data_IF_185361649868
#
_entry.id   IF_185361649868
#
_cell.length_a   1.000
_cell.length_b   1.000
_cell.length_c   1.000
_cell.angle_alpha   90.00
_cell.angle_beta   90.00
_cell.angle_gamma   90.00
#
_symmetry.space_group_name_H-M   'P 1'
#
loop_
_entity.id
_entity.type
_entity.pdbx_description
1 polymer ?
#
# COMPACT_ATOMS: atom_id res chain seq x y z
N UNK A 1 -6.74 31.13 6.73
CA UNK A 1 -7.83 29.80 7.34
C UNK A 1 -6.93 28.76 6.66
N UNK A 2 -5.99 28.31 7.23
CA UNK A 2 -5.45 26.49 6.75
C UNK A 2 -5.95 25.72 8.01
N UNK A 3 -6.50 24.75 7.97
CA UNK A 3 -6.86 23.71 8.99
C UNK A 3 -5.60 22.85 9.15
N UNK A 4 -4.88 23.70 10.31
CA UNK A 4 -3.94 22.74 10.80
C UNK A 4 -4.19 21.09 10.62
N UNK A 5 -3.15 20.47 9.97
CA UNK A 5 -3.20 18.97 9.61
C UNK A 5 -3.67 18.37 10.79
N UNK A 6 -4.43 17.30 11.09
CA UNK A 6 -4.29 16.34 12.25
C UNK A 6 -2.57 16.24 12.22
N UNK A 7 -2.30 16.49 13.94
CA UNK A 7 -1.34 15.75 14.11
C UNK A 7 -1.78 14.68 14.75
N UNK A 8 -1.47 13.50 13.63
CA UNK A 8 -1.46 11.94 13.77
C UNK A 8 -0.82 11.42 15.58
N UNK A 9 -1.65 11.68 16.55
CA UNK A 9 -0.81 11.39 18.02
C UNK A 9 0.21 9.72 17.39
N UNK A 10 1.25 10.09 17.77
CA UNK A 10 2.31 9.60 17.40
C UNK A 10 2.43 8.44 18.89
N UNK A 11 1.83 8.07 19.30
CA UNK A 11 1.42 7.25 20.61
C UNK A 11 -0.27 6.25 20.61
N UNK A 12 -0.19 5.42 19.52
CA UNK A 12 -1.06 4.45 19.15
C UNK A 12 -0.14 3.21 19.15
N UNK A 13 0.58 3.02 20.30
CA UNK A 13 1.38 1.21 20.37
C UNK A 13 0.43 0.70 19.62
N UNK A 14 0.99 0.17 18.38
CA UNK A 14 1.99 -0.72 17.85
C UNK A 14 1.38 -2.06 19.02
N UNK A 15 -0.02 -2.76 19.00
CA UNK A 15 0.10 -4.03 19.25
C UNK A 15 -1.39 -4.67 18.78
N UNK A 16 -2.39 -4.16 17.92
CA UNK A 16 -3.20 -5.25 17.34
C UNK A 16 -3.95 -4.43 16.58
N UNK A 17 -2.88 -4.07 15.16
CA UNK A 17 -3.25 -3.95 14.13
C UNK A 17 -1.98 -5.06 13.59
N UNK A 18 -2.29 -6.14 12.91
CA UNK A 18 -1.58 -6.87 11.95
C UNK A 18 -0.39 -6.29 11.16
N UNK A 19 0.51 -6.38 11.76
CA UNK A 19 1.96 -6.03 11.08
C UNK A 19 2.02 -4.71 10.18
N UNK A 20 2.82 -3.85 10.95
CA UNK A 20 3.36 -2.82 10.39
C UNK A 20 5.34 -3.03 10.31
N UNK A 21 4.91 -4.71 10.31
CA UNK A 21 6.19 -5.47 9.94
C UNK A 21 6.26 -6.41 9.19
N UNK A 22 7.09 -5.94 7.62
CA UNK A 22 7.31 -7.10 6.66
C UNK A 22 7.18 -6.43 5.52
N UNK A 23 8.29 -5.63 5.29
CA UNK A 23 8.65 -5.33 3.54
C UNK A 23 7.44 -5.34 2.29
N UNK A 24 6.05 -4.87 2.42
CA UNK A 24 5.48 -5.30 0.90
C UNK A 24 6.20 -3.79 0.59
N UNK A 25 6.48 -4.53 -1.02
CA UNK A 25 7.16 -3.93 -1.97
C UNK A 25 6.33 -3.00 -2.70
N UNK A 26 5.27 -2.94 -2.56
CA UNK A 26 4.16 -2.27 -3.00
C UNK A 26 4.04 -1.21 -2.13
N UNK A 27 3.90 -0.71 -1.07
CA UNK A 27 4.04 0.39 -0.13
C UNK A 27 3.98 1.78 -0.72
N UNK A 28 5.58 1.60 -1.01
CA UNK A 28 5.74 2.86 -1.98
C UNK A 28 5.44 3.36 -2.86
N UNK A 29 3.93 2.55 -3.18
CA UNK A 29 3.31 3.72 -4.12
C UNK A 29 1.72 4.25 -3.21
N UNK A 30 1.38 3.49 -1.86
CA UNK A 30 0.72 4.26 -0.91
C UNK A 30 0.57 5.86 -0.89
N UNK A 31 1.99 5.90 -0.20
CA UNK A 31 2.24 7.57 -0.14
C UNK A 31 1.89 8.83 -1.55
N UNK A 32 1.96 8.11 -2.86
CA UNK A 32 1.91 8.57 -3.99
C UNK A 32 0.18 9.00 -4.18
N UNK A 33 -0.71 8.03 -3.75
CA UNK A 33 -2.14 7.82 -4.36
C UNK A 33 -2.61 8.21 -2.69
N UNK A 34 -1.96 8.51 -1.26
CA UNK A 34 -2.56 9.41 -0.54
C UNK A 34 -2.90 11.15 -0.83
N UNK A 35 -1.15 12.06 -1.64
CA UNK A 35 -1.03 12.58 -1.97
C UNK A 35 -1.91 13.18 -3.01
N UNK A 36 -2.29 12.18 -3.90
CA UNK A 36 -3.26 12.34 -5.00
C UNK A 36 -4.68 13.01 -4.76
N UNK A 37 -5.24 12.16 -3.98
CA UNK A 37 -5.98 12.19 -3.12
C UNK A 37 -6.28 13.42 -2.47
N UNK A 38 -6.03 13.52 -1.76
CA UNK A 38 -5.51 15.13 -0.99
C UNK A 38 -5.57 16.54 -1.96
N UNK A 39 -5.18 16.15 -2.53
CA UNK A 39 -4.79 17.41 -3.65
C UNK A 39 -6.22 17.16 -4.82
N UNK A 40 -6.87 16.13 -5.03
CA UNK A 40 -7.80 16.10 -6.37
C UNK A 40 -9.33 15.99 -5.34
N UNK A 41 -9.46 16.36 -3.77
CA UNK A 41 -10.90 16.49 -2.92
C UNK A 41 -11.37 14.99 -3.26
N UNK A 42 -10.24 13.97 -3.02
CA UNK A 42 -10.62 12.59 -2.69
C UNK A 42 -11.34 12.10 -4.19
N UNK A 43 -11.08 12.49 -5.44
CA UNK A 43 -11.45 12.14 -6.63
C UNK A 43 -10.71 10.87 -6.84
N UNK A 44 -11.33 9.70 -6.71
CA UNK A 44 -9.84 8.83 -7.08
C UNK A 44 -10.06 8.54 -8.49
N UNK A 45 -10.90 8.68 -9.27
CA UNK A 45 -10.72 9.05 -10.75
C UNK A 45 -9.47 9.62 -11.58
N UNK A 46 -9.28 10.53 -10.77
CA UNK A 46 -7.91 11.38 -10.61
C UNK A 46 -6.95 11.21 -10.48
N UNK A 47 -6.67 9.94 -10.10
CA UNK A 47 -5.51 9.19 -9.27
C UNK A 47 -5.60 7.41 -10.23
N UNK A 48 -5.86 7.75 -11.05
CA UNK A 48 -5.91 6.12 -12.07
C UNK A 48 -4.69 5.65 -12.18
N UNK A 49 -3.70 6.87 -12.40
CA UNK A 49 -2.36 6.55 -12.44
C UNK A 49 -1.32 5.68 -11.14
N UNK A 50 -1.57 6.80 -9.88
CA UNK A 50 -0.82 6.16 -9.04
C UNK A 50 -1.44 4.90 -8.52
N UNK A 51 -3.04 4.69 -8.82
CA UNK A 51 -3.39 3.35 -8.41
C UNK A 51 -3.03 2.37 -9.17
N UNK A 52 -2.94 2.18 -10.27
CA UNK A 52 -2.40 1.60 -11.34
C UNK A 52 -1.03 0.90 -11.31
N UNK A 53 -0.08 1.92 -10.62
CA UNK A 53 1.30 1.49 -10.44
C UNK A 53 1.24 0.80 -9.01
N UNK A 54 0.41 0.82 -7.80
CA UNK A 54 0.29 -0.07 -6.98
C UNK A 54 -0.82 -1.13 -7.27
N UNK A 55 -1.68 -1.33 -8.24
CA UNK A 55 -2.05 -2.47 -8.83
C UNK A 55 -1.35 -3.29 -9.53
N UNK A 56 -0.12 -2.67 -10.19
CA UNK A 56 0.74 -3.44 -10.92
C UNK A 56 1.86 -4.25 -9.77
N UNK A 57 2.40 -3.49 -8.86
CA UNK A 57 3.04 -4.00 -8.06
C UNK A 57 2.27 -5.29 -7.21
N UNK A 58 1.13 -4.93 -6.61
CA UNK A 58 0.35 -6.52 -5.88
C UNK A 58 0.02 -7.35 -7.04
N UNK A 59 -0.35 -7.18 -8.20
CA UNK A 59 -0.55 -8.06 -9.15
C UNK A 59 1.49 -9.00 -9.54
N UNK A 60 2.18 -8.46 -9.87
CA UNK A 60 3.93 -9.25 -10.03
C UNK A 60 3.91 -10.00 -8.35
N UNK A 61 3.38 -9.18 -7.05
CA UNK A 61 4.10 -9.35 -5.94
C UNK A 61 3.04 -11.42 -5.81
N UNK A 62 2.11 -11.00 -6.07
CA UNK A 62 0.86 -12.47 -6.41
C UNK A 62 1.57 -13.28 -7.09
N UNK A 63 1.92 -13.21 -8.47
CA UNK A 63 1.90 -13.90 -9.10
C UNK A 63 3.76 -14.60 -8.81
N UNK A 64 4.84 -13.60 -8.02
CA UNK A 64 5.95 -14.80 -7.69
C UNK A 64 5.28 -15.29 -6.69
N UNK A 65 4.81 -14.84 -5.48
CA UNK A 65 4.16 -15.91 -4.69
C UNK A 65 3.43 -17.24 -5.33
N UNK A 66 2.57 -17.21 -6.42
CA UNK A 66 2.04 -18.10 -6.91
C UNK A 66 3.03 -19.35 -7.07
N UNK A 67 4.32 -18.72 -7.99
CA UNK A 67 5.31 -19.14 -8.62
C UNK A 67 5.95 -20.14 -7.61
N UNK A 68 6.07 -18.98 -6.54
CA UNK A 68 7.46 -19.93 -5.15
C UNK A 68 6.40 -21.00 -3.98
N UNK A 69 4.87 -21.22 -4.63
CA UNK A 69 4.31 -22.08 -3.86
C UNK A 69 4.17 -23.57 -4.80
N UNK A 70 3.94 -23.28 -5.80
CA UNK A 70 4.46 -24.21 -7.19
C UNK A 70 5.76 -24.60 -7.29
N UNK A 71 6.55 -24.16 -7.43
CA UNK A 71 8.32 -24.67 -6.60
C UNK A 71 8.39 -25.20 -5.29
N UNK A 72 7.51 -24.83 -4.82
CA UNK A 72 7.58 -25.53 -2.99
C UNK A 72 6.95 -27.12 -3.04
N UNK A 73 5.92 -27.30 -4.10
CA UNK A 73 4.61 -28.04 -3.95
C UNK A 73 6.11 -29.22 -4.60
N UNK A 74 6.83 -29.52 -5.32
CA UNK A 74 7.54 -29.99 -5.85
C UNK A 74 8.87 -30.80 -4.68
N UNK A 75 8.94 -30.65 -3.70
CA UNK A 75 9.88 -30.99 -2.83
C UNK A 75 9.11 -32.30 -1.89
N UNK A 76 9.03 -33.13 -2.15
CA UNK A 76 7.33 -33.73 -1.10
C UNK A 76 7.79 -35.43 -1.57
#
# INVERSE_FOLDING_TARGET
MFKNPPKIPQSIADDDLPTHGSKDPCHKYACPIQTCLERNNYNQEKCKAEVTKYNDCVKKLIEEREKLKNAKQSTG
#
